data_IF_692525052763
#
_entry.id   IF_692525052763
#
_cell.length_a   1.000
_cell.length_b   1.000
_cell.length_c   1.000
_cell.angle_alpha   90.00
_cell.angle_beta   90.00
_cell.angle_gamma   90.00
#
_symmetry.space_group_name_H-M   'P 1'
#
loop_
_entity.id
_entity.type
_entity.pdbx_description
1 polymer ?
#
# COMPACT_ATOMS: atom_id res chain seq x y z
N UNK A 1 30.17 0.33 6.07
CA UNK A 1 29.04 0.61 6.48
C UNK A 1 28.22 -0.02 5.70
N UNK A 2 26.72 -0.58 6.07
CA UNK A 2 25.89 -1.33 6.13
C UNK A 2 25.52 -0.73 4.48
N UNK A 3 25.01 -2.01 3.76
CA UNK A 3 24.13 -1.45 2.29
C UNK A 3 22.70 -0.97 2.71
N UNK A 4 21.90 0.03 2.04
CA UNK A 4 20.66 0.69 2.18
C UNK A 4 19.80 1.27 1.10
N UNK A 5 20.59 1.31 -0.26
CA UNK A 5 19.99 1.30 -1.22
C UNK A 5 18.87 1.32 -1.77
N UNK A 6 18.14 0.59 -1.34
CA UNK A 6 16.40 -0.25 -1.36
C UNK A 6 15.96 0.86 -0.74
N UNK A 7 16.41 0.74 0.71
CA UNK A 7 15.56 1.74 1.84
C UNK A 7 15.65 3.54 1.29
N UNK A 8 16.61 3.51 0.93
CA UNK A 8 17.09 5.07 -0.16
C UNK A 8 16.29 5.43 -0.92
N UNK A 9 16.08 4.48 -1.70
CA UNK A 9 15.18 4.34 -2.85
C UNK A 9 13.68 4.69 -2.63
N UNK A 10 13.13 4.14 -1.96
CA UNK A 10 11.62 4.11 -1.20
C UNK A 10 12.06 5.89 -0.59
N UNK A 11 12.57 5.88 0.71
CA UNK A 11 12.94 7.22 1.23
C UNK A 11 12.54 8.02 0.25
N UNK A 12 13.14 8.29 -0.59
CA UNK A 12 13.70 9.55 -2.05
C UNK A 12 12.25 9.47 -2.79
N UNK A 13 11.99 8.28 -3.03
CA UNK A 13 10.53 8.57 -3.77
C UNK A 13 9.28 8.90 -3.34
N UNK A 14 9.08 8.78 -1.97
CA UNK A 14 8.28 9.24 -0.85
C UNK A 14 8.29 10.81 -0.63
N UNK A 15 9.38 10.98 -0.36
CA UNK A 15 10.04 12.56 -0.36
C UNK A 15 9.80 13.16 -1.73
N UNK A 16 10.53 12.87 -2.61
CA UNK A 16 9.65 13.52 -4.07
C UNK A 16 8.84 13.79 -4.69
N UNK A 17 7.74 12.46 -3.68
CA UNK A 17 6.20 12.59 -4.26
C UNK A 17 5.46 13.59 -4.39
N UNK A 18 4.56 14.04 -5.40
CA UNK A 18 3.98 15.05 -5.65
C UNK A 18 2.60 15.00 -5.01
N UNK A 19 1.49 13.85 -5.35
CA UNK A 19 0.51 13.77 -5.34
C UNK A 19 0.09 12.40 -4.29
N UNK A 20 0.54 11.49 -5.07
CA UNK A 20 0.45 9.95 -4.35
C UNK A 20 1.21 9.15 -4.42
N UNK A 21 0.82 8.03 -3.88
CA UNK A 21 2.10 6.74 -3.11
C UNK A 21 0.98 5.40 -2.80
N UNK A 22 1.32 4.72 -3.93
CA UNK A 22 0.46 3.48 -3.81
C UNK A 22 1.34 2.48 -3.45
N UNK A 23 1.43 1.64 -2.14
CA UNK A 23 2.21 0.61 -1.91
C UNK A 23 1.45 -1.14 -1.40
N UNK A 24 1.69 -1.67 -2.32
CA UNK A 24 1.57 -3.28 -1.77
C UNK A 24 2.59 -3.88 -1.32
N UNK A 25 2.99 -4.61 -0.21
CA UNK A 25 3.55 -5.27 0.54
C UNK A 25 2.93 -6.37 1.54
N UNK A 26 4.43 -7.63 1.54
CA UNK A 26 3.69 -8.61 2.76
C UNK A 26 3.75 -8.15 4.11
N UNK A 27 4.21 -7.41 4.07
CA UNK A 27 4.78 -6.83 5.80
C UNK A 27 4.88 -5.00 5.61
N UNK A 28 4.10 -4.47 6.71
CA UNK A 28 4.40 -2.98 7.19
C UNK A 28 4.79 -2.65 8.67
N UNK A 29 6.20 -3.05 8.70
CA UNK A 29 7.29 -2.70 10.05
C UNK A 29 7.92 -1.40 9.97
N UNK A 30 7.82 -0.65 10.51
CA UNK A 30 8.77 0.16 10.31
C UNK A 30 8.84 1.69 11.58
N UNK A 31 10.01 2.28 11.76
CA UNK A 31 10.09 3.40 12.94
C UNK A 31 8.87 3.25 14.29
N UNK A 32 9.53 1.90 14.50
CA UNK A 32 8.62 1.57 16.14
C UNK A 32 9.78 0.62 16.90
N UNK A 33 9.11 1.07 18.51
CA UNK A 33 9.48 0.08 19.39
C UNK A 33 8.74 -0.73 20.28
N UNK A 34 9.34 -1.78 19.98
CA UNK A 34 8.51 -2.66 21.09
C UNK A 34 9.46 -3.51 22.26
N UNK A 35 9.25 -3.29 23.37
CA UNK A 35 10.17 -3.74 24.59
C UNK A 35 11.73 -3.28 24.20
N UNK A 36 12.39 -3.90 23.94
CA UNK A 36 14.01 -3.52 23.47
C UNK A 36 14.52 -3.80 22.19
N UNK A 37 13.16 -4.26 21.42
CA UNK A 37 13.78 -4.06 19.83
C UNK A 37 13.25 -2.68 18.92
N UNK A 38 13.98 -1.80 18.81
CA UNK A 38 13.56 -0.69 17.77
C UNK A 38 13.98 -1.19 16.45
N UNK A 39 12.86 -0.87 15.97
CA UNK A 39 12.94 -0.68 14.05
C UNK A 39 13.37 0.71 13.87
N UNK A 40 14.61 0.40 12.64
CA UNK A 40 15.20 1.53 12.41
C UNK A 40 14.89 2.36 10.86
N UNK A 41 14.19 1.00 10.20
CA UNK A 41 14.01 1.86 8.59
C UNK A 41 12.91 2.56 8.52
N UNK A 42 13.10 3.95 8.13
CA UNK A 42 12.13 4.79 8.15
C UNK A 42 11.17 4.98 7.47
N UNK A 43 10.80 4.15 6.61
CA UNK A 43 9.61 4.17 5.94
C UNK A 43 8.81 4.71 6.32
N UNK A 44 8.29 4.51 7.48
CA UNK A 44 6.84 5.03 8.34
C UNK A 44 7.17 6.66 8.54
N UNK A 45 8.14 6.85 8.87
CA UNK A 45 8.72 7.80 9.02
C UNK A 45 8.82 9.38 8.06
N UNK A 46 9.39 8.65 6.86
CA UNK A 46 9.54 9.61 5.63
C UNK A 46 7.57 9.55 5.40
N UNK A 47 6.97 9.08 5.17
CA UNK A 47 5.29 8.99 5.09
C UNK A 47 4.61 10.28 5.76
N UNK A 48 5.12 10.18 7.53
CA UNK A 48 4.58 11.12 8.17
C UNK A 48 5.38 12.19 7.72
N UNK A 49 6.63 12.83 7.27
CA UNK A 49 6.77 13.94 7.26
C UNK A 49 6.36 14.52 5.42
N UNK A 50 5.92 13.74 4.58
CA UNK A 50 5.88 13.74 3.47
C UNK A 50 3.72 14.27 4.13
N UNK A 51 3.29 13.63 4.99
CA UNK A 51 2.09 14.04 4.86
C UNK A 51 2.34 15.40 5.73
N UNK A 52 2.61 15.77 6.48
CA UNK A 52 3.10 17.24 7.31
C UNK A 52 3.18 17.98 6.37
N UNK A 53 4.01 17.63 5.44
CA UNK A 53 4.76 19.17 4.13
C UNK A 53 3.16 19.20 3.49
N UNK A 54 2.18 17.90 2.96
CA UNK A 54 1.48 18.37 2.43
C UNK A 54 0.73 19.41 2.50
N UNK A 55 0.06 18.89 4.11
CA UNK A 55 -1.04 19.26 5.08
C UNK A 55 -0.61 20.96 5.46
N UNK A 56 0.71 21.31 5.75
CA UNK A 56 1.67 22.42 5.84
C UNK A 56 1.41 23.32 4.86
N UNK A 57 1.68 22.77 3.04
CA UNK A 57 1.12 23.40 1.90
C UNK A 57 0.12 23.62 1.67
N UNK A 58 -0.90 22.74 2.00
CA UNK A 58 -2.23 22.84 1.56
C UNK A 58 -2.32 22.14 0.23
N UNK A 59 -1.22 21.34 0.06
CA UNK A 59 -1.34 20.15 -1.39
C UNK A 59 -2.31 19.32 -0.99
N UNK A 60 -2.76 18.64 -2.05
CA UNK A 60 -3.67 17.82 -2.38
C UNK A 60 -2.79 16.22 -2.48
N UNK A 61 -2.63 15.44 -1.26
CA UNK A 61 -1.41 14.65 -1.41
C UNK A 61 -2.48 13.16 -0.40
N UNK A 62 -2.32 11.53 -0.85
CA UNK A 62 -2.57 10.66 -0.40
C UNK A 62 -1.60 9.41 -0.46
N UNK A 63 -2.13 8.44 0.25
CA UNK A 63 -1.21 7.34 0.20
C UNK A 63 -2.41 6.10 0.53
N UNK A 64 -2.01 5.09 -0.68
CA UNK A 64 -3.04 3.60 -0.18
C UNK A 64 -2.08 2.99 -0.20
N UNK A 65 -2.08 1.84 1.02
CA UNK A 65 -0.77 0.70 1.72
C UNK A 65 -2.17 -0.60 1.58
N UNK A 66 -1.89 -1.22 0.92
CA UNK A 66 -2.14 -2.58 1.05
C UNK A 66 -1.02 -3.78 1.61
N UNK A 67 -1.83 -4.53 2.72
CA UNK A 67 -0.95 -5.33 3.59
C UNK A 67 -1.77 -6.62 3.49
N UNK A 68 -1.40 -7.67 4.22
CA UNK A 68 -2.16 -8.74 4.80
C UNK A 68 -3.03 -8.25 6.10
N UNK A 69 -4.14 -8.63 6.13
CA UNK A 69 -4.62 -8.70 7.38
C UNK A 69 -4.08 -9.40 8.52
N UNK A 70 -3.30 -10.67 8.21
CA UNK A 70 -2.65 -11.51 9.05
C UNK A 70 -1.71 -11.71 8.09
N UNK A 71 0.03 -11.13 8.74
CA UNK A 71 1.19 -11.31 8.24
C UNK A 71 1.46 -12.70 8.76
N UNK A 72 2.24 -13.38 7.68
CA UNK A 72 2.90 -14.80 8.24
C UNK A 72 1.61 -15.90 8.12
N UNK A 73 0.99 -15.77 6.97
CA UNK A 73 0.10 -16.90 6.39
C UNK A 73 0.90 -18.27 6.22
N UNK A 74 0.30 -19.09 6.40
CA UNK A 74 -1.15 -19.82 6.53
C UNK A 74 -1.11 -19.99 7.79
N UNK A 75 -0.05 -19.51 8.70
CA UNK A 75 -0.33 -20.16 10.40
C UNK A 75 -1.80 -19.26 10.81
N UNK A 76 -2.62 -20.13 11.76
CA UNK A 76 -3.61 -19.31 12.66
C UNK A 76 -2.97 -18.98 13.72
N UNK A 77 -3.36 -17.73 14.36
CA UNK A 77 -3.02 -16.99 15.17
C UNK A 77 -3.14 -17.56 16.78
N UNK A 78 -4.03 -18.17 16.84
CA UNK A 78 -4.32 -19.13 18.12
C UNK A 78 -3.16 -21.01 18.18
N UNK A 79 -2.72 -21.17 16.73
CA UNK A 79 -1.73 -22.05 16.89
C UNK A 79 -0.38 -21.66 17.92
N UNK A 80 -0.25 -23.05 18.66
CA UNK A 80 1.34 -22.82 20.05
C UNK A 80 1.98 -21.99 18.86
N UNK A 81 2.42 -22.17 17.72
CA UNK A 81 3.64 -21.98 17.14
C UNK A 81 3.69 -20.55 16.28
N UNK A 82 2.57 -20.24 16.64
CA UNK A 82 2.39 -18.63 15.76
C UNK A 82 3.17 -17.51 16.20
N UNK A 83 3.65 -18.01 17.13
CA UNK A 83 4.61 -16.69 17.70
C UNK A 83 5.06 -15.74 17.23
N UNK A 84 5.99 -15.89 16.14
CA UNK A 84 6.89 -15.10 14.68
C UNK A 84 5.26 -14.36 14.38
N UNK A 85 4.37 -14.72 13.91
CA UNK A 85 2.95 -14.13 13.46
C UNK A 85 2.56 -13.15 14.13
N UNK A 86 1.95 -13.49 15.90
CA UNK A 86 1.80 -12.15 16.59
C UNK A 86 3.09 -11.25 16.93
N UNK A 87 4.18 -11.68 16.82
CA UNK A 87 5.00 -10.58 17.12
C UNK A 87 5.24 -9.57 15.44
N UNK A 88 4.97 -10.32 14.88
CA UNK A 88 5.08 -9.68 13.43
C UNK A 88 3.65 -8.71 13.09
N UNK A 89 2.45 -9.08 13.94
CA UNK A 89 1.42 -8.53 13.76
C UNK A 89 1.38 -7.55 14.79
N UNK A 90 1.79 -7.29 16.31
CA UNK A 90 1.98 -6.86 17.15
C UNK A 90 3.08 -5.35 16.35
N UNK A 91 4.07 -5.64 16.12
CA UNK A 91 4.80 -4.52 15.23
C UNK A 91 4.33 -3.95 14.26
N UNK A 92 3.45 -4.54 12.84
CA UNK A 92 3.04 -4.04 11.90
C UNK A 92 1.74 -2.84 12.84
N UNK A 93 1.29 -3.30 13.82
CA UNK A 93 -0.29 -1.99 14.68
C UNK A 93 0.53 -1.44 15.37
N UNK A 94 1.69 -1.18 15.96
CA UNK A 94 2.55 -0.42 16.51
C UNK A 94 3.16 0.45 15.60
N UNK A 95 3.66 0.16 14.15
CA UNK A 95 4.36 0.96 13.38
C UNK A 95 3.07 1.63 12.32
N UNK A 96 1.86 1.44 12.52
CA UNK A 96 0.64 2.01 11.89
C UNK A 96 -0.04 3.03 12.69
N UNK A 97 -0.71 2.11 13.87
CA UNK A 97 -2.09 3.00 14.51
C UNK A 97 -1.49 2.42 15.97
N UNK A 98 -0.86 2.10 16.51
CA UNK A 98 -0.86 1.69 18.00
C UNK A 98 1.03 2.25 18.77
N UNK A 99 0.41 3.07 19.96
CA UNK A 99 1.78 3.49 20.35
C UNK A 99 2.53 4.66 19.59
N UNK A 100 3.08 5.47 20.68
CA UNK A 100 3.38 6.82 20.45
C UNK A 100 4.68 6.90 19.25
N UNK A 101 4.83 6.24 18.97
CA UNK A 101 5.80 5.95 17.55
C UNK A 101 5.43 5.54 16.54
N UNK A 102 3.61 5.31 16.22
CA UNK A 102 2.93 5.15 15.25
C UNK A 102 2.88 6.16 13.83
N UNK A 103 2.61 5.94 12.90
CA UNK A 103 2.12 6.95 12.10
C UNK A 103 0.90 7.87 12.36
N UNK A 104 0.13 6.91 12.79
CA UNK A 104 -1.11 7.77 13.33
C UNK A 104 -0.89 8.33 14.49
N UNK A 105 -0.10 8.16 15.08
CA UNK A 105 0.08 8.88 16.91
C UNK A 105 0.93 9.95 16.72
N UNK A 106 1.82 10.09 15.55
CA UNK A 106 2.70 10.77 15.29
C UNK A 106 2.18 12.17 14.44
N UNK A 107 0.98 11.58 13.67
CA UNK A 107 0.33 12.73 12.61
C UNK A 107 -0.49 13.69 13.46
N UNK A 108 -1.18 13.10 14.65
CA UNK A 108 -2.25 12.88 15.20
C UNK A 108 -1.54 14.15 16.54
N UNK A 109 -0.34 13.99 16.97
CA UNK A 109 0.34 15.00 18.23
C UNK A 109 0.45 16.34 17.29
N UNK A 110 0.95 16.78 15.95
CA UNK A 110 0.74 17.83 15.33
C UNK A 110 -0.69 18.11 14.45
N UNK A 111 -1.65 17.53 14.99
CA UNK A 111 -2.96 17.86 14.92
C UNK A 111 -3.66 17.57 13.67
N UNK A 112 -2.74 16.49 12.76
CA UNK A 112 -3.31 16.32 11.44
C UNK A 112 -4.09 14.75 11.49
N UNK A 113 -5.23 14.73 11.24
CA UNK A 113 -6.10 13.47 10.86
C UNK A 113 -5.51 12.63 9.65
N UNK A 114 -4.87 11.01 10.27
CA UNK A 114 -4.15 10.45 9.61
C UNK A 114 -5.15 10.05 8.43
N UNK A 115 -5.83 9.92 8.78
CA UNK A 115 -7.32 9.56 7.56
C UNK A 115 -7.55 10.12 6.49
N UNK A 116 -7.20 11.27 6.47
CA UNK A 116 -7.43 12.30 5.34
C UNK A 116 -6.53 12.17 4.67
N UNK A 117 -5.39 11.57 4.63
CA UNK A 117 -3.95 10.99 3.90
C UNK A 117 -3.23 9.86 3.53
N UNK A 118 -3.67 9.08 4.70
CA UNK A 118 -3.38 7.23 4.28
C UNK A 118 -4.46 6.88 4.72
N UNK A 119 -4.20 5.41 3.74
CA UNK A 119 -5.13 4.23 4.49
C UNK A 119 -4.67 2.84 4.16
N UNK A 120 -4.84 2.13 5.13
CA UNK A 120 -4.22 0.56 4.98
C UNK A 120 -5.26 -0.13 4.65
N UNK A 121 -4.71 -0.68 3.99
CA UNK A 121 -6.17 -1.92 3.76
C UNK A 121 -5.76 -3.46 3.62
N UNK A 122 -6.89 -4.53 3.23
CA UNK A 122 -6.24 -5.65 3.68
C UNK A 122 -7.19 -6.12 2.34
N UNK A 123 -6.71 -7.34 1.20
CA UNK A 123 -7.62 -7.50 0.22
C UNK A 123 -8.26 -9.08 1.26
N UNK A 124 -9.45 -9.62 0.73
CA UNK A 124 -10.42 -11.04 1.27
C UNK A 124 -10.94 -11.38 -0.17
N UNK A 125 -11.38 -12.28 0.04
CA UNK A 125 -12.14 -12.65 -0.85
C UNK A 125 -13.47 -13.32 -0.97
N UNK A 126 -14.72 -13.39 -0.72
CA UNK A 126 -15.87 -14.58 -0.49
C UNK A 126 -16.20 -15.28 -1.84
N UNK A 127 -16.46 -16.26 -1.34
CA UNK A 127 -16.63 -17.51 -1.93
C UNK A 127 -17.95 -18.46 -1.16
N UNK A 128 -18.46 -19.15 -2.34
CA UNK A 128 -19.82 -19.98 -2.06
C UNK A 128 -19.38 -21.71 -1.86
N UNK A 129 -19.51 -22.25 -0.50
CA UNK A 129 -19.13 -23.56 -1.26
C UNK A 129 -20.16 -24.51 -1.27
N UNK A 130 -19.91 -25.74 -1.51
CA UNK A 130 -20.83 -26.28 -2.45
C UNK A 130 -22.20 -26.71 -1.92
N UNK A 131 -22.13 -26.71 -0.77
CA UNK A 131 -23.28 -27.08 0.13
C UNK A 131 -24.07 -25.07 0.50
N UNK A 132 -23.51 -24.34 -0.81
CA UNK A 132 -24.40 -23.03 -0.14
C UNK A 132 -23.95 -22.07 0.97
N UNK A 133 -23.27 -22.81 1.66
CA UNK A 133 -22.26 -21.55 2.93
C UNK A 133 -21.25 -20.74 2.17
N UNK A 134 -21.72 -19.27 2.55
CA UNK A 134 -20.83 -18.15 2.32
C UNK A 134 -19.32 -18.31 3.05
N UNK A 135 -17.95 -18.06 2.47
CA UNK A 135 -17.50 -18.05 3.32
C UNK A 135 -16.35 -17.11 2.67
N UNK A 136 -15.39 -16.55 3.87
CA UNK A 136 -14.37 -15.28 3.02
C UNK A 136 -13.09 -15.99 3.49
N UNK A 137 -12.19 -15.35 2.92
CA UNK A 137 -10.48 -15.79 3.29
C UNK A 137 -9.88 -14.44 2.95
N UNK A 138 -8.84 -14.59 3.39
CA UNK A 138 -7.67 -13.14 2.77
C UNK A 138 -7.10 -14.18 2.03
N UNK A 139 -7.24 -12.98 0.49
CA UNK A 139 -6.31 -12.32 -0.20
C UNK A 139 -4.62 -12.11 0.12
N UNK A 140 -3.45 -13.10 0.27
CA UNK A 140 -2.47 -12.72 0.69
C UNK A 140 -1.48 -11.91 -0.15
N UNK A 141 -1.03 -10.73 -0.48
CA UNK A 141 -0.38 -9.87 -1.30
C UNK A 141 1.41 -10.60 -0.94
N UNK A 142 1.94 -11.35 -1.28
CA UNK A 142 3.40 -11.55 -1.21
C UNK A 142 4.05 -10.13 -1.98
N UNK A 143 3.74 -9.73 -3.02
CA UNK A 143 4.11 -8.54 -3.68
C UNK A 143 4.92 -7.72 -3.05
N UNK A 144 5.80 -6.62 -3.41
CA UNK A 144 6.54 -5.86 -2.76
C UNK A 144 6.95 -4.48 -3.89
N UNK A 145 5.65 -3.73 -4.32
CA UNK A 145 5.53 -2.54 -5.28
C UNK A 145 5.31 -1.47 -4.62
N UNK A 146 5.75 -0.20 -4.79
CA UNK A 146 5.43 1.31 -4.82
C UNK A 146 5.58 2.11 -6.23
N UNK A 147 4.62 2.51 -5.90
CA UNK A 147 4.20 3.36 -7.27
C UNK A 147 3.79 4.85 -6.70
N UNK A 148 4.62 6.24 -7.25
CA UNK A 148 5.01 7.31 -7.15
C UNK A 148 4.10 7.69 -7.92
N UNK A 149 3.22 8.90 -7.92
CA UNK A 149 2.68 9.83 -8.98
C UNK A 149 2.41 8.75 -9.90
N UNK A 150 2.14 8.13 -10.50
CA UNK A 150 2.35 7.13 -11.76
C UNK A 150 3.45 7.31 -12.50
N UNK A 151 4.77 7.92 -12.04
CA UNK A 151 5.64 8.38 -12.63
C UNK A 151 6.78 7.19 -12.45
N UNK A 152 6.79 6.24 -11.19
CA UNK A 152 8.08 5.46 -10.89
C UNK A 152 7.01 4.42 -10.28
N UNK A 153 7.79 3.42 -10.77
CA UNK A 153 7.62 1.96 -9.76
C UNK A 153 8.73 1.75 -9.00
N UNK A 154 8.72 1.10 -7.91
CA UNK A 154 9.63 0.62 -7.32
C UNK A 154 9.26 -1.21 -7.35
N UNK A 155 9.93 -2.17 -7.52
CA UNK A 155 9.63 -3.61 -7.68
C UNK A 155 10.40 -4.38 -7.39
N UNK A 156 10.62 -5.49 -6.23
CA UNK A 156 11.37 -6.41 -6.12
C UNK A 156 10.89 -7.19 -5.03
N UNK A 157 11.62 -7.91 -3.84
CA UNK A 157 12.20 -8.61 -3.12
C UNK A 157 11.58 -8.37 -1.60
N UNK A 158 12.36 -6.84 -1.27
CA UNK A 158 12.58 -5.84 -0.19
C UNK A 158 11.17 -6.03 0.62
N UNK A 159 10.65 -6.57 1.44
CA UNK A 159 9.79 -6.05 2.32
C UNK A 159 9.67 -5.37 3.21
N UNK A 160 9.14 -4.28 3.67
CA UNK A 160 8.83 -3.40 4.51
C UNK A 160 8.98 -3.49 6.35
N UNK A 161 10.22 -4.09 6.41
CA UNK A 161 10.61 -4.45 7.92
C UNK A 161 11.84 -4.55 7.50
N UNK A 162 12.62 -4.49 8.77
CA UNK A 162 14.21 -4.49 8.92
C UNK A 162 14.85 -4.85 8.55
N UNK A 163 14.54 -6.59 8.52
CA UNK A 163 14.93 -7.45 7.77
C UNK A 163 15.54 -7.18 6.42
N UNK A 164 14.59 -6.92 5.93
CA UNK A 164 14.82 -6.95 3.62
C UNK A 164 15.69 -4.87 3.86
N UNK A 165 15.32 -4.27 4.77
CA UNK A 165 15.58 -3.12 5.13
C UNK A 165 17.15 -2.53 5.36
N UNK A 166 17.60 -3.31 6.13
CA UNK A 166 19.62 -3.62 6.01
C UNK A 166 19.93 -4.10 5.48
N UNK A 167 20.99 -4.16 5.02
CA UNK A 167 22.08 -5.08 3.73
C UNK A 167 22.74 -5.58 4.86
N UNK A 168 22.97 -6.01 6.43
CA UNK A 168 23.53 -6.63 7.01
C UNK A 168 22.73 -7.84 7.57
N UNK A 169 21.18 -8.61 6.85
CA UNK A 169 20.85 -9.34 7.18
C UNK A 169 19.91 -10.00 5.72
N UNK A 170 18.79 -9.56 5.29
CA UNK A 170 18.23 -10.85 4.12
C UNK A 170 19.21 -10.18 2.66
N UNK A 171 18.85 -10.95 1.52
CA UNK A 171 19.75 -10.21 0.58
C UNK A 171 18.26 -10.48 -0.40
N UNK A 172 18.37 -8.96 -1.02
CA UNK A 172 17.17 -8.33 -1.70
C UNK A 172 17.67 -7.55 -3.12
N UNK A 173 16.57 -7.29 -4.19
CA UNK A 173 16.96 -7.13 -5.50
C UNK A 173 15.52 -6.40 -5.37
N UNK A 174 15.96 -4.96 -5.90
CA UNK A 174 14.51 -4.46 -6.55
C UNK A 174 15.36 -3.37 -7.54
N UNK A 175 14.08 -3.43 -8.58
CA UNK A 175 14.02 -2.15 -9.84
C UNK A 175 13.74 -1.26 -9.40
N UNK A 176 14.13 0.03 -9.77
CA UNK A 176 13.41 1.30 -9.77
C UNK A 176 13.23 1.78 -11.10
N UNK A 177 11.64 1.74 -11.74
CA UNK A 177 11.30 2.27 -13.57
C UNK A 177 11.42 3.26 -12.90
N UNK A 178 11.66 4.72 -14.44
CA UNK A 178 11.31 5.52 -14.42
C UNK A 178 10.46 5.49 -15.81
N UNK A 179 9.79 6.19 -16.42
CA UNK A 179 9.16 5.42 -17.59
C UNK A 179 9.55 6.90 -18.75
N UNK A 180 9.61 6.36 -19.63
CA UNK A 180 9.84 7.54 -21.06
C UNK A 180 8.72 7.81 -21.30
N UNK A 181 7.51 6.82 -21.68
CA UNK A 181 6.37 6.72 -22.21
C UNK A 181 5.56 7.61 -21.42
N UNK A 182 5.34 8.59 -21.67
CA UNK A 182 4.75 9.50 -20.70
C UNK A 182 3.29 9.73 -21.58
N UNK A 183 1.63 9.50 -20.89
CA UNK A 183 0.99 9.98 -21.10
C UNK A 183 0.30 10.92 -20.03
N UNK A 184 -0.73 11.41 -20.67
CA UNK A 184 -1.77 12.55 -20.42
C UNK A 184 -2.69 11.88 -19.72
N UNK A 185 -2.90 11.98 -17.98
CA UNK A 185 -3.42 11.53 -17.13
C UNK A 185 -4.13 12.81 -16.49
N UNK A 186 -4.93 12.26 -15.15
CA UNK A 186 -5.57 13.25 -14.21
C UNK A 186 -4.83 12.82 -12.60
N UNK A 187 -4.39 13.90 -12.02
CA UNK A 187 -4.08 13.49 -10.71
C UNK A 187 -4.38 14.68 -9.58
N UNK A 188 -5.17 15.05 -8.55
CA UNK A 188 -5.53 15.58 -7.56
C UNK A 188 -6.48 16.66 -8.62
N UNK A 189 -7.64 16.04 -8.97
CA UNK A 189 -8.42 17.23 -10.78
C UNK A 189 -7.58 17.93 -11.40
N UNK A 190 -6.32 17.93 -12.01
CA UNK A 190 -5.66 18.19 -12.65
C UNK A 190 -5.42 17.75 -13.78
N UNK A 191 -4.49 18.18 -14.80
CA UNK A 191 -3.90 17.36 -15.60
C UNK A 191 -2.96 17.15 -15.55
N UNK A 192 -2.24 15.91 -15.64
CA UNK A 192 -1.04 15.25 -15.17
C UNK A 192 -0.11 14.22 -16.21
N UNK A 193 0.82 14.76 -16.33
CA UNK A 193 1.60 13.56 -17.36
C UNK A 193 1.83 12.64 -16.47
N UNK A 194 1.90 11.23 -16.26
CA UNK A 194 2.37 10.16 -15.55
C UNK A 194 2.64 9.20 -16.87
N UNK A 195 4.15 8.32 -16.45
CA UNK A 195 4.78 6.69 -16.97
C UNK A 195 3.41 5.51 -17.32
N UNK A 196 3.84 5.63 -18.48
CA UNK A 196 2.77 4.39 -18.89
C UNK A 196 2.53 3.24 -17.95
N UNK A 197 4.09 2.74 -17.75
CA UNK A 197 3.94 1.50 -17.18
C UNK A 197 3.78 1.35 -15.59
N UNK A 198 3.92 2.88 -14.85
CA UNK A 198 3.95 2.62 -13.43
C UNK A 198 2.06 2.95 -13.53
N UNK A 199 1.56 3.65 -13.93
CA UNK A 199 -0.12 4.31 -14.73
C UNK A 199 -0.18 2.52 -14.85
N UNK A 200 -0.55 2.17 -15.54
CA UNK A 200 -1.36 1.05 -16.02
C UNK A 200 -0.84 0.25 -15.27
N UNK A 201 -0.19 -0.42 -14.87
CA UNK A 201 -0.04 -1.39 -13.37
C UNK A 201 -0.33 -0.82 -12.21
N UNK A 202 -0.52 0.27 -11.98
CA UNK A 202 -1.49 0.95 -10.90
C UNK A 202 -2.92 0.52 -11.11
N UNK A 203 -3.38 0.75 -12.41
CA UNK A 203 -4.73 0.89 -12.62
C UNK A 203 -5.24 -0.99 -12.51
N UNK A 204 -4.34 -1.46 -13.53
CA UNK A 204 -4.52 -3.16 -12.78
C UNK A 204 -4.77 -3.49 -12.08
N UNK A 205 -3.95 -2.75 -10.83
CA UNK A 205 -3.52 -3.86 -9.51
C UNK A 205 -5.12 -3.05 -8.66
N UNK A 206 -5.21 -1.46 -8.69
CA UNK A 206 -6.90 -1.00 -7.77
C UNK A 206 -7.89 -2.00 -9.14
N UNK A 207 -7.98 -1.88 -9.86
CA UNK A 207 -9.31 -2.47 -10.74
C UNK A 207 -9.15 -3.75 -10.28
N UNK A 208 -8.31 -4.57 -10.49
CA UNK A 208 -8.12 -6.15 -9.50
C UNK A 208 -9.05 -6.23 -8.17
N UNK A 209 -8.51 -5.30 -7.39
CA UNK A 209 -8.63 -5.08 -5.87
C UNK A 209 -10.50 -5.45 -5.58
N UNK A 210 -10.89 -3.95 -6.54
CA UNK A 210 -11.87 -4.03 -6.42
C UNK A 210 -12.88 -4.84 -7.08
N UNK A 211 -12.22 -5.45 -7.59
CA UNK A 211 -13.43 -6.96 -8.33
C UNK A 211 -13.61 -6.99 -9.39
N UNK A 212 -13.10 -6.09 -10.50
CA UNK A 212 -12.94 -6.25 -12.06
C UNK A 212 -12.28 -7.56 -12.27
N UNK A 213 -12.55 -8.10 -13.52
CA UNK A 213 -11.46 -8.79 -14.34
C UNK A 213 -10.90 -7.97 -15.54
N UNK A 214 -10.31 -8.09 -14.88
CA UNK A 214 -8.90 -6.66 -15.87
C UNK A 214 -8.58 -7.49 -17.04
N UNK A 215 -8.30 -9.05 -16.98
CA UNK A 215 -7.96 -10.17 -18.09
C UNK A 215 -9.17 -9.63 -19.25
N UNK A 216 -10.51 -10.14 -18.65
CA UNK A 216 -11.81 -9.70 -19.84
C UNK A 216 -11.39 -8.13 -20.56
N UNK A 217 -11.38 -7.12 -19.70
CA UNK A 217 -11.29 -5.54 -19.95
C UNK A 217 -10.19 -5.93 -21.11
N UNK A 218 -9.08 -6.21 -20.95
CA UNK A 218 -8.36 -6.14 -22.17
C UNK A 218 -8.24 -6.70 -23.14
N UNK A 219 -9.46 -7.72 -23.46
CA UNK A 219 -9.90 -8.41 -24.37
C UNK A 219 -11.31 -7.57 -25.14
N UNK A 220 -11.26 -6.54 -24.50
CA UNK A 220 -12.51 -5.69 -24.66
C UNK A 220 -13.82 -6.62 -24.56
N UNK A 221 -14.18 -7.39 -23.51
CA UNK A 221 -15.57 -7.97 -23.17
C UNK A 221 -16.46 -7.03 -22.40
N UNK A 222 -17.75 -6.66 -22.12
CA UNK A 222 -18.27 -6.54 -21.20
C UNK A 222 -18.12 -6.76 -19.98
N UNK A 223 -17.06 -6.72 -19.48
CA UNK A 223 -16.97 -6.83 -17.63
C UNK A 223 -18.10 -6.77 -17.03
N UNK A 224 -18.63 -7.83 -16.39
CA UNK A 224 -19.68 -7.59 -15.01
C UNK A 224 -18.67 -7.98 -14.07
N UNK A 225 -18.76 -7.09 -12.45
CA UNK A 225 -18.26 -7.32 -11.60
C UNK A 225 -18.79 -8.94 -10.94
N UNK A 226 -17.55 -9.38 -10.54
CA UNK A 226 -17.78 -11.07 -10.71
C UNK A 226 -18.33 -11.46 -8.97
N UNK A 227 -18.64 -10.10 -8.13
CA UNK A 227 -18.80 -10.56 -6.50
C UNK A 227 -20.30 -9.77 -6.56
N UNK A 228 -21.76 -10.44 -5.75
CA UNK A 228 -22.85 -9.83 -5.32
C UNK A 228 -22.75 -9.37 -4.08
N UNK A 229 -22.83 -8.49 -3.27
CA UNK A 229 -23.05 -7.36 -3.85
C UNK A 229 -22.03 -6.19 -3.80
N UNK A 230 -21.45 -5.96 -4.90
CA UNK A 230 -20.48 -4.91 -4.86
C UNK A 230 -20.85 -3.69 -5.48
N UNK A 231 -20.57 -2.21 -4.47
CA UNK A 231 -21.34 -0.85 -5.60
C UNK A 231 -20.57 -1.04 -6.63
N UNK A 232 -20.94 -0.07 -7.59
CA UNK A 232 -20.65 -0.06 -9.36
C UNK A 232 -19.41 1.02 -8.64
N UNK A 233 -18.15 0.08 -8.85
CA UNK A 233 -17.65 1.52 -9.10
C UNK A 233 -16.66 1.84 -10.30
N UNK A 234 -17.08 2.74 -10.85
CA UNK A 234 -17.29 3.29 -12.38
C UNK A 234 -15.93 3.28 -12.66
N UNK A 235 -15.03 2.58 -13.13
CA UNK A 235 -13.51 2.59 -14.03
C UNK A 235 -13.34 3.73 -13.76
N UNK A 236 -13.49 4.90 -14.19
CA UNK A 236 -13.44 6.25 -14.41
C UNK A 236 -12.99 6.91 -12.77
N UNK A 237 -13.45 6.36 -11.54
CA UNK A 237 -12.97 6.83 -10.46
C UNK A 237 -11.61 6.45 -10.09
N UNK A 238 -10.85 5.44 -10.95
CA UNK A 238 -9.30 4.98 -10.38
C UNK A 238 -8.64 5.57 -10.98
N UNK A 239 -8.47 6.74 -12.45
CA UNK A 239 -7.97 7.31 -13.04
C UNK A 239 -7.08 8.61 -11.92
N UNK A 240 -7.75 9.14 -11.44
CA UNK A 240 -7.43 10.23 -10.48
C UNK A 240 -7.42 9.49 -8.79
N UNK A 241 -6.56 8.60 -8.56
CA UNK A 241 -6.38 8.35 -6.97
C UNK A 241 -6.63 9.52 -6.31
N UNK A 242 -6.09 10.37 -6.21
CA UNK A 242 -6.29 11.79 -5.19
C UNK A 242 -7.60 12.18 -4.99
N UNK A 243 -8.59 12.75 -5.97
CA UNK A 243 -9.33 13.03 -6.54
C UNK A 243 -10.29 12.39 -5.69
N UNK A 244 -10.17 10.61 -5.97
CA UNK A 244 -10.78 10.00 -5.84
C UNK A 244 -11.40 8.69 -4.46
N UNK A 245 -9.96 8.97 -3.78
CA UNK A 245 -9.61 8.74 -2.43
C UNK A 245 -10.91 7.87 -1.74
N UNK A 246 -11.75 9.23 -1.58
CA UNK A 246 -13.09 8.81 -0.66
C UNK A 246 -13.72 7.46 -1.15
N UNK A 247 -14.02 7.94 -2.65
CA UNK A 247 -14.62 6.48 -3.17
C UNK A 247 -13.94 5.49 -2.94
N UNK A 248 -12.20 5.25 -3.17
CA UNK A 248 -11.90 3.83 -2.85
C UNK A 248 -12.26 3.61 -1.53
N UNK A 249 -11.97 4.46 -0.18
CA UNK A 249 -12.37 4.16 1.20
C UNK A 249 -13.33 3.90 0.82
N UNK A 250 -15.04 4.18 0.52
CA UNK A 250 -16.08 3.54 0.42
C UNK A 250 -16.12 2.04 -0.33
N UNK A 251 -15.68 2.00 -1.15
CA UNK A 251 -15.46 0.68 -1.68
C UNK A 251 -14.94 -0.49 -0.67
N UNK A 252 -13.34 -0.08 -0.31
CA UNK A 252 -12.58 -0.91 0.53
C UNK A 252 -13.21 -1.26 1.66
N UNK A 253 -14.65 -0.46 2.59
CA UNK A 253 -14.98 -0.71 3.58
C UNK A 253 -16.19 -1.64 3.84
#
# INVERSE_FOLDING_TARGET
TVEHSIQNAYLKAIEQSEHFVYVENQFFVTSTVMESTEIENSIGLALVERIVRAHRERTPWRAIILIPATPGFPMEYDHPESGSVRIISALQYLSIARGPHSIFARLASVGIDPHAYIGFYSLRQWGRMRHGQLVTEQVYPHDKVMIVDDRLAIIGSANINERSQRGDRDSELACVVQDHDMLMSRMAGEAFQVGRFPHTLRMRLMHEHVGWDVDAMERGENVQITQDPQPQVVPKCLLDPVAQYDVWKAVAT
#
